data_IF_728412842316
#
_entry.id   IF_728412842316
#
_cell.length_a   1.000
_cell.length_b   1.000
_cell.length_c   1.000
_cell.angle_alpha   90.00
_cell.angle_beta   90.00
_cell.angle_gamma   90.00
#
_symmetry.space_group_name_H-M   'P 1'
#
loop_
_entity.id
_entity.type
_entity.pdbx_description
1 polymer ?
#
# COMPACT_ATOMS: atom_id res chain seq x y z
N UNK A 1 12.89 9.69 -6.07
CA UNK A 1 11.77 9.28 -6.39
C UNK A 1 11.37 7.70 -5.96
N UNK A 2 11.00 7.49 -4.47
CA UNK A 2 11.18 6.58 -3.80
C UNK A 2 9.84 5.99 -3.31
N UNK A 3 8.58 5.88 -4.15
CA UNK A 3 7.58 6.39 -3.14
C UNK A 3 6.67 5.21 -2.52
N UNK A 4 5.70 5.20 -1.82
CA UNK A 4 4.94 4.34 -0.72
C UNK A 4 5.07 2.93 -1.54
N UNK A 5 5.48 2.07 -1.01
CA UNK A 5 5.54 0.16 -1.13
C UNK A 5 6.60 0.01 -2.10
N UNK A 6 7.90 0.94 -2.31
CA UNK A 6 8.86 0.88 -3.61
C UNK A 6 9.44 -0.53 -3.27
N UNK A 7 10.24 -1.68 -4.28
CA UNK A 7 10.24 -3.11 -3.66
C UNK A 7 10.19 -3.74 -2.48
N UNK A 8 8.43 -3.90 -3.01
CA UNK A 8 7.91 -4.58 -1.95
C UNK A 8 8.30 -4.25 -0.35
N UNK A 9 8.59 -3.08 0.03
CA UNK A 9 8.60 -2.00 1.07
C UNK A 9 7.29 -2.39 1.98
N UNK A 10 7.12 -2.30 3.42
CA UNK A 10 5.63 -1.80 3.80
C UNK A 10 5.36 -0.27 4.05
N UNK A 11 4.09 -0.40 3.30
CA UNK A 11 3.75 1.26 3.73
C UNK A 11 3.19 1.40 4.81
N UNK A 12 2.60 2.67 5.52
CA UNK A 12 1.72 2.94 6.96
C UNK A 12 1.26 4.26 6.38
N UNK A 13 0.07 3.94 7.12
CA UNK A 13 -1.12 5.00 7.02
C UNK A 13 -0.09 6.67 8.23
N UNK A 14 -0.49 7.44 7.74
CA UNK A 14 -0.51 8.56 8.68
C UNK A 14 -1.68 8.61 9.44
N UNK A 15 -1.62 8.71 10.90
CA UNK A 15 -3.23 9.30 11.72
C UNK A 15 -4.04 10.08 11.12
N UNK A 16 -3.65 10.65 9.94
CA UNK A 16 -4.69 11.50 9.57
C UNK A 16 -5.41 11.08 8.44
N UNK A 17 -5.09 10.04 8.21
CA UNK A 17 -5.77 9.09 6.40
C UNK A 17 -6.47 8.16 7.20
N UNK A 18 -6.14 7.73 8.54
CA UNK A 18 -6.90 6.51 9.33
C UNK A 18 -8.67 6.34 9.06
N UNK A 19 -9.14 7.89 8.87
CA UNK A 19 -10.45 8.15 8.84
C UNK A 19 -11.10 7.65 7.83
N UNK A 20 -10.13 7.99 6.37
CA UNK A 20 -10.71 7.69 5.10
C UNK A 20 -10.42 6.48 4.79
N UNK A 21 -9.03 5.69 5.48
CA UNK A 21 -8.80 4.56 5.26
C UNK A 21 -9.59 3.50 5.98
N UNK A 22 -10.61 3.90 6.93
CA UNK A 22 -11.38 2.91 7.56
C UNK A 22 -12.47 2.79 6.96
N UNK A 23 -13.17 3.54 6.17
CA UNK A 23 -14.31 3.84 5.40
C UNK A 23 -14.13 2.73 3.93
N UNK A 24 -13.06 3.06 3.52
CA UNK A 24 -12.54 2.05 1.97
C UNK A 24 -12.15 1.07 2.44
N UNK A 25 -11.64 0.45 3.81
CA UNK A 25 -11.23 -0.97 4.38
C UNK A 25 -12.49 -1.62 4.75
N UNK A 26 -13.71 -1.11 5.35
CA UNK A 26 -14.89 -1.58 5.40
C UNK A 26 -16.00 -1.91 4.64
N UNK A 27 -15.72 -1.24 3.18
CA UNK A 27 -16.13 -1.14 1.86
C UNK A 27 -15.79 -2.46 1.02
N UNK A 28 -14.10 -2.65 1.14
CA UNK A 28 -13.65 -3.16 0.40
C UNK A 28 -12.72 -4.45 0.67
N UNK A 29 -12.78 -4.48 2.27
CA UNK A 29 -11.79 -5.73 2.71
C UNK A 29 -10.68 -5.29 2.79
N UNK A 30 -9.64 -4.32 2.69
CA UNK A 30 -8.56 -3.93 2.18
C UNK A 30 -8.46 -2.60 2.73
N UNK A 31 -6.91 -1.93 2.48
CA UNK A 31 -6.29 -1.07 2.80
C UNK A 31 -6.33 -0.20 1.57
N UNK A 32 -7.40 0.20 0.15
CA UNK A 32 -7.50 0.54 -0.91
C UNK A 32 -7.10 1.96 -0.65
N UNK A 33 -7.52 2.91 0.09
CA UNK A 33 -6.84 3.65 0.40
C UNK A 33 -5.37 4.01 0.61
N UNK A 34 -4.56 3.01 1.02
CA UNK A 34 -3.41 2.94 1.34
C UNK A 34 -2.69 2.43 -0.35
N UNK A 35 -3.59 1.36 -0.86
CA UNK A 35 -2.94 1.18 -2.73
C UNK A 35 -3.26 1.78 -3.72
N UNK A 36 -4.37 2.96 -3.35
CA UNK A 36 -4.34 3.92 -3.64
C UNK A 36 -3.08 5.10 -4.04
N UNK A 37 -1.99 4.90 -3.33
CA UNK A 37 -1.14 5.44 -2.90
C UNK A 37 0.05 5.56 -3.30
N UNK A 38 -0.03 3.67 -3.49
CA UNK A 38 1.36 2.80 -4.11
C UNK A 38 1.38 2.92 -5.59
N UNK A 39 2.35 2.98 -6.44
CA UNK A 39 2.24 2.70 -7.49
C UNK A 39 2.19 1.54 -8.14
N UNK A 40 1.04 1.43 -9.66
CA UNK A 40 0.46 0.60 -10.20
C UNK A 40 2.05 0.29 -10.48
N UNK A 41 3.35 0.53 -11.35
CA UNK A 41 4.24 0.31 -11.85
C UNK A 41 5.37 -0.39 -10.59
N UNK A 42 5.33 -0.72 -9.08
CA UNK A 42 6.08 -0.82 -8.22
C UNK A 42 6.85 -2.12 -8.59
N UNK A 43 8.28 -1.68 -8.41
CA UNK A 43 9.22 -3.09 -8.68
C UNK A 43 9.06 -4.14 -6.81
N UNK A 44 9.16 -5.29 -7.06
CA UNK A 44 9.08 -6.56 -5.85
C UNK A 44 10.38 -6.96 -5.85
N UNK A 45 11.09 -7.91 -4.90
CA UNK A 45 12.50 -8.36 -4.67
C UNK A 45 11.89 -10.22 -5.42
N UNK A 46 12.48 -10.70 -5.92
CA UNK A 46 12.30 -11.63 -6.80
C UNK A 46 12.30 -12.88 -5.28
N UNK A 47 11.54 -13.58 -4.89
CA UNK A 47 11.69 -14.37 -4.02
C UNK A 47 11.15 -15.76 -4.17
N UNK A 48 11.67 -16.41 -5.30
CA UNK A 48 11.43 -17.72 -5.96
C UNK A 48 12.86 -19.04 -6.01
N UNK A 49 12.61 -20.23 -5.38
CA UNK A 49 13.54 -20.62 -5.33
C UNK A 49 14.61 -20.95 -6.32
N UNK A 50 15.76 -21.01 -6.28
CA UNK A 50 16.90 -20.99 -7.24
C UNK A 50 16.84 -22.50 -7.91
#
# INVERSE_FOLDING_TARGET
FGGRGRRGLPATLMPEEEKEAKNMREKYGYNAFLSDKISLDRSIPDYRPS
#
